data_IF_188730851391
#
_entry.id   IF_188730851391
#
_cell.length_a   1.000
_cell.length_b   1.000
_cell.length_c   1.000
_cell.angle_alpha   90.00
_cell.angle_beta   90.00
_cell.angle_gamma   90.00
#
_symmetry.space_group_name_H-M   'P 1'
#
loop_
_entity.id
_entity.type
_entity.pdbx_description
1 polymer ?
#
# COMPACT_ATOMS: atom_id res chain seq x y z
N UNK A 1 16.90 -0.67 1.85
CA UNK A 1 17.63 0.21 2.47
C UNK A 1 18.48 -0.46 3.18
N UNK A 2 19.69 0.01 3.20
CA UNK A 2 21.21 -0.81 3.51
C UNK A 2 21.08 -0.36 4.66
N UNK A 3 21.63 -1.44 5.79
CA UNK A 3 21.85 -0.58 7.19
C UNK A 3 23.49 -0.74 7.36
N UNK A 4 23.03 0.14 8.30
CA UNK A 4 25.18 0.34 8.25
C UNK A 4 25.47 -0.54 9.74
N UNK A 5 26.40 -1.45 8.97
CA UNK A 5 26.89 -2.15 9.71
C UNK A 5 27.96 -1.88 11.04
N UNK A 6 28.18 -2.91 12.09
CA UNK A 6 28.97 -2.64 13.03
C UNK A 6 30.40 -2.03 12.79
N UNK A 7 31.19 -2.95 11.74
CA UNK A 7 32.25 -2.54 10.98
C UNK A 7 32.23 -1.11 10.27
N UNK A 8 31.17 -1.05 9.74
CA UNK A 8 31.05 0.50 9.45
C UNK A 8 31.20 1.60 10.10
N UNK A 9 30.22 1.20 11.45
CA UNK A 9 30.42 2.15 12.74
C UNK A 9 31.32 2.56 13.32
N UNK A 10 32.55 1.69 13.07
CA UNK A 10 34.36 1.92 13.58
C UNK A 10 34.34 2.33 12.54
N UNK A 11 34.73 2.29 11.44
CA UNK A 11 35.13 3.48 10.63
C UNK A 11 34.92 4.53 10.72
N UNK A 12 33.29 5.07 10.40
CA UNK A 12 33.11 6.23 10.99
C UNK A 12 34.02 6.75 12.13
N UNK A 13 33.73 6.45 13.52
CA UNK A 13 34.95 6.69 14.50
C UNK A 13 35.92 6.93 13.81
N UNK A 14 36.70 6.24 13.14
CA UNK A 14 38.07 6.51 12.86
C UNK A 14 38.41 7.58 11.92
N UNK A 15 37.45 7.28 10.85
CA UNK A 15 37.60 8.75 10.21
C UNK A 15 37.06 10.46 11.09
N UNK A 16 36.59 10.17 11.80
CA UNK A 16 35.51 11.15 12.59
C UNK A 16 36.66 12.09 13.32
N UNK A 17 37.89 10.78 13.67
CA UNK A 17 38.67 11.34 14.61
C UNK A 17 40.26 11.77 13.86
N UNK A 18 40.06 11.31 12.49
CA UNK A 18 41.17 12.13 11.85
C UNK A 18 40.34 13.61 10.91
N UNK A 19 39.27 14.16 12.08
CA UNK A 19 38.39 15.45 11.57
C UNK A 19 38.27 15.21 9.66
N UNK A 20 37.59 13.85 9.37
CA UNK A 20 37.13 14.19 8.15
C UNK A 20 35.80 14.43 8.01
N UNK A 21 35.43 15.21 6.18
CA UNK A 21 33.91 15.11 6.41
C UNK A 21 33.10 14.02 6.26
N UNK A 22 31.73 14.40 6.87
CA UNK A 22 30.82 13.40 6.47
C UNK A 22 30.50 12.88 4.84
N UNK A 23 30.87 13.95 3.78
CA UNK A 23 30.72 13.86 2.36
C UNK A 23 31.79 12.58 2.39
N UNK A 24 33.06 12.28 2.82
CA UNK A 24 34.55 11.54 2.35
C UNK A 24 34.08 10.61 2.93
N UNK A 25 33.31 10.41 4.50
CA UNK A 25 33.11 8.98 5.25
C UNK A 25 31.80 8.22 4.38
N UNK A 26 31.05 9.02 3.78
CA UNK A 26 30.29 8.68 3.26
C UNK A 26 30.19 7.67 1.69
N UNK A 27 31.79 8.52 0.81
CA UNK A 27 32.35 7.69 -0.08
C UNK A 27 33.67 6.64 0.11
N UNK A 28 33.83 7.28 1.39
CA UNK A 28 35.11 6.09 1.95
C UNK A 28 34.18 4.62 1.97
N UNK A 29 32.98 4.89 2.42
CA UNK A 29 32.02 3.49 3.14
C UNK A 29 31.07 3.11 2.27
N UNK A 30 30.84 3.99 0.80
CA UNK A 30 29.73 3.48 -0.28
C UNK A 30 28.44 3.82 0.65
N UNK A 31 28.07 4.54 1.15
CA UNK A 31 26.85 4.73 1.84
C UNK A 31 26.56 6.75 1.08
N UNK A 32 25.63 6.85 1.12
CA UNK A 32 24.75 8.73 0.96
C UNK A 32 25.28 9.62 2.25
N UNK A 33 25.61 10.37 2.43
CA UNK A 33 26.13 11.70 3.54
C UNK A 33 25.02 11.84 4.61
N UNK A 34 23.57 11.54 3.96
CA UNK A 34 22.64 11.60 4.22
C UNK A 34 22.43 10.57 5.08
N UNK A 35 22.77 9.48 5.15
CA UNK A 35 22.92 8.30 5.81
C UNK A 35 23.76 8.04 6.76
N UNK A 36 24.88 9.05 6.89
CA UNK A 36 26.05 9.08 7.68
C UNK A 36 25.60 10.43 8.77
N UNK A 37 24.82 11.53 8.18
CA UNK A 37 24.15 12.48 8.78
C UNK A 37 23.27 12.05 10.22
N UNK A 38 22.45 11.27 9.54
CA UNK A 38 21.13 10.74 10.35
C UNK A 38 22.05 9.57 11.46
N UNK A 39 23.03 8.84 10.89
CA UNK A 39 23.64 8.00 12.02
C UNK A 39 24.30 8.46 13.30
N UNK A 40 24.77 9.89 12.70
CA UNK A 40 25.47 10.70 13.83
C UNK A 40 24.42 11.08 14.89
N UNK A 41 23.21 12.17 13.95
CA UNK A 41 22.64 12.59 14.67
C UNK A 41 21.44 11.30 15.78
N UNK A 42 21.31 10.37 15.53
CA UNK A 42 20.88 9.14 16.13
C UNK A 42 21.22 8.75 17.47
N UNK A 43 22.37 8.27 17.16
CA UNK A 43 23.34 7.64 17.63
C UNK A 43 24.55 8.51 19.07
N UNK A 44 24.91 9.46 18.90
CA UNK A 44 25.30 10.24 19.35
C UNK A 44 25.07 10.67 20.66
N UNK A 45 25.64 10.68 21.56
CA UNK A 45 25.60 11.22 23.21
C UNK A 45 25.49 12.81 22.92
N UNK A 46 24.47 13.67 24.00
CA UNK A 46 24.30 14.36 24.56
C UNK A 46 25.50 15.48 24.50
N UNK A 47 26.87 15.14 24.31
CA UNK A 47 28.02 15.85 24.31
C UNK A 47 28.70 15.59 23.01
N UNK A 48 27.80 15.28 21.86
CA UNK A 48 28.25 15.01 21.02
C UNK A 48 29.13 14.02 19.84
N UNK A 49 29.79 13.10 21.15
CA UNK A 49 30.41 12.03 21.32
C UNK A 49 30.34 10.72 20.74
N UNK A 50 30.65 10.12 19.44
CA UNK A 50 30.19 9.11 18.58
C UNK A 50 30.92 7.92 19.28
N UNK A 51 30.00 6.83 19.98
CA UNK A 51 30.28 5.58 20.15
C UNK A 51 29.95 4.22 19.68
N UNK A 52 30.53 3.62 18.84
CA UNK A 52 30.35 2.79 17.41
C UNK A 52 29.26 1.51 18.50
N UNK A 53 29.95 1.32 19.60
CA UNK A 53 29.52 -0.02 20.35
C UNK A 53 27.94 0.58 21.03
N UNK A 54 27.49 1.73 21.34
CA UNK A 54 26.28 2.20 22.21
C UNK A 54 25.61 2.41 20.90
N UNK A 55 25.93 3.35 19.59
CA UNK A 55 25.22 3.20 18.66
C UNK A 55 24.83 1.76 17.50
N UNK A 56 25.77 0.88 17.67
CA UNK A 56 24.81 -0.84 17.72
C UNK A 56 24.10 -1.46 18.68
N UNK A 57 24.31 -1.16 19.91
CA UNK A 57 23.08 -1.40 20.64
C UNK A 57 22.02 -0.64 21.00
N UNK A 58 21.69 0.97 20.67
CA UNK A 58 20.54 1.64 19.95
C UNK A 58 20.10 1.00 18.82
N UNK A 59 20.44 0.79 17.95
CA UNK A 59 20.29 0.16 16.71
C UNK A 59 19.58 -1.00 16.71
N UNK A 60 19.98 -2.05 17.49
CA UNK A 60 19.24 -3.67 17.94
C UNK A 60 18.01 -3.63 18.84
N UNK A 61 18.19 -2.36 19.87
CA UNK A 61 16.70 -1.81 20.98
C UNK A 61 15.98 -1.31 20.41
N UNK A 62 16.13 -0.61 19.05
CA UNK A 62 15.22 -0.15 18.50
C UNK A 62 14.54 -1.63 16.81
N UNK A 63 15.04 -2.56 16.86
CA UNK A 63 14.88 -3.25 15.86
C UNK A 63 14.39 -4.03 16.94
N UNK A 64 14.36 -4.91 17.94
CA UNK A 64 13.71 -5.32 19.32
C UNK A 64 12.32 -4.91 19.35
N UNK A 65 12.66 -3.43 19.13
CA UNK A 65 10.92 -2.91 19.65
C UNK A 65 9.84 -3.05 18.50
N UNK A 66 10.68 -3.83 17.62
CA UNK A 66 9.50 -3.80 16.06
C UNK A 66 9.72 -5.19 16.31
N UNK A 67 10.09 -6.05 16.61
CA UNK A 67 10.43 -7.30 16.59
C UNK A 67 9.24 -8.79 18.14
N UNK A 68 8.83 -7.82 19.09
CA UNK A 68 8.05 -7.68 19.51
C UNK A 68 6.86 -8.68 18.41
N UNK A 69 6.56 -10.00 18.34
CA UNK A 69 5.37 -10.27 17.62
C UNK A 69 4.09 -10.06 18.36
N UNK A 70 3.60 -9.02 18.26
CA UNK A 70 1.85 -8.54 18.35
C UNK A 70 0.86 -9.66 17.97
N UNK A 71 1.12 -11.09 17.86
CA UNK A 71 0.41 -11.46 17.55
C UNK A 71 -1.03 -11.63 18.30
N UNK A 72 -2.10 -11.31 17.16
CA UNK A 72 -3.56 -11.93 17.49
C UNK A 72 -3.74 -13.67 17.97
N UNK A 73 -3.08 -13.36 19.25
CA UNK A 73 -2.63 -14.82 19.99
C UNK A 73 -4.24 -16.17 20.07
N UNK A 74 -4.89 -16.95 19.98
CA UNK A 74 -6.08 -17.41 20.52
C UNK A 74 -6.81 -17.16 21.33
N UNK A 75 -5.93 -16.27 22.85
CA UNK A 75 -6.36 -16.29 23.94
C UNK A 75 -7.07 -14.35 23.92
N UNK A 76 -6.29 -14.00 22.94
CA UNK A 76 -6.84 -12.81 22.46
C UNK A 76 -8.00 -12.50 21.83
N UNK A 77 -8.06 -13.04 20.73
CA UNK A 77 -8.90 -13.54 19.94
C UNK A 77 -10.29 -13.73 21.09
N UNK A 78 -10.11 -15.13 21.54
CA UNK A 78 -11.67 -15.28 22.22
C UNK A 78 -12.07 -14.01 23.57
N UNK A 79 -11.22 -13.32 23.74
CA UNK A 79 -11.39 -12.17 24.62
C UNK A 79 -11.70 -10.93 23.88
N UNK A 80 -11.51 -10.79 22.65
CA UNK A 80 -11.90 -9.83 21.26
C UNK A 80 -13.73 -10.30 21.19
N UNK A 81 -13.50 -11.72 20.93
CA UNK A 81 -14.89 -12.03 20.52
C UNK A 81 -16.08 -12.06 21.98
N UNK A 82 -15.37 -12.52 22.89
CA UNK A 82 -16.60 -12.41 23.83
C UNK A 82 -16.32 -11.07 24.28
N UNK A 83 -15.79 -10.22 24.30
CA UNK A 83 -16.14 -8.81 24.83
C UNK A 83 -17.02 -7.64 23.33
N UNK A 84 -17.14 -8.22 22.17
CA UNK A 84 -17.82 -7.75 21.47
C UNK A 84 -19.18 -8.33 20.95
N UNK A 85 -19.49 -9.57 21.44
CA UNK A 85 -20.84 -10.52 21.43
C UNK A 85 -21.30 -9.94 22.58
N UNK A 86 -20.90 -10.57 24.04
CA UNK A 86 -21.60 -10.23 25.33
C UNK A 86 -21.48 -9.01 25.30
N UNK A 87 -20.99 -8.57 25.73
CA UNK A 87 -20.65 -6.88 26.28
C UNK A 87 -20.73 -5.97 25.28
N UNK A 88 -20.98 -5.90 23.66
CA UNK A 88 -21.07 -5.28 22.88
C UNK A 88 -20.26 -3.96 22.88
N UNK A 89 -19.22 -4.21 23.13
CA UNK A 89 -18.06 -3.06 23.09
C UNK A 89 -17.45 -3.30 22.03
N UNK A 90 -16.61 -1.48 22.30
CA UNK A 90 -15.97 -1.02 20.69
C UNK A 90 -14.20 -1.38 21.06
N UNK A 91 -14.34 -1.92 19.72
CA UNK A 91 -12.52 -2.02 19.73
C UNK A 91 -11.58 -1.49 20.85
N UNK A 92 -12.07 0.37 20.44
CA UNK A 92 -11.20 0.58 21.34
C UNK A 92 -11.52 0.58 22.95
N UNK A 93 -12.56 0.04 23.37
CA UNK A 93 -12.68 0.11 24.70
C UNK A 93 -12.54 -1.30 25.20
N UNK A 94 -12.71 -2.44 24.08
CA UNK A 94 -11.76 -3.45 24.79
C UNK A 94 -10.39 -3.39 25.10
N UNK A 95 -9.49 -2.56 23.86
CA UNK A 95 -7.81 -1.95 24.36
C UNK A 95 -7.78 -1.70 26.01
N UNK A 96 -8.80 -0.55 25.96
CA UNK A 96 -8.59 0.37 26.95
C UNK A 96 -8.92 -0.77 28.31
N UNK A 97 -9.55 -1.71 28.28
CA UNK A 97 -10.44 -2.49 29.52
C UNK A 97 -8.73 -3.43 29.82
N UNK A 98 -8.67 -4.20 28.27
CA UNK A 98 -6.96 -4.96 28.89
C UNK A 98 -5.99 -4.17 29.49
N UNK A 99 -5.56 -2.90 29.12
CA UNK A 99 -4.66 -2.26 29.26
C UNK A 99 -4.81 -1.99 30.63
N UNK A 100 -6.09 -1.85 31.38
CA UNK A 100 -6.39 -1.41 32.69
C UNK A 100 -5.81 -3.06 33.72
N UNK A 101 -6.67 -3.83 33.26
CA UNK A 101 -6.37 -5.30 33.40
C UNK A 101 -5.17 -5.67 33.73
N UNK A 102 -4.29 -5.20 32.92
CA UNK A 102 -2.51 -5.75 32.69
C UNK A 102 -2.25 -6.62 31.69
N UNK A 103 -3.84 -7.06 30.65
CA UNK A 103 -4.17 -8.41 29.63
C UNK A 103 -3.21 -7.90 28.88
N UNK A 104 -2.28 -8.55 28.08
CA UNK A 104 -1.85 -8.56 27.05
C UNK A 104 -2.96 -8.40 26.11
N UNK A 105 -2.41 -7.31 24.72
CA UNK A 105 -3.81 -7.00 23.82
C UNK A 105 -3.07 -6.39 22.54
N UNK A 106 -3.69 -6.64 21.41
CA UNK A 106 -3.66 -6.27 20.08
C UNK A 106 -4.08 -4.57 20.02
N UNK A 107 -3.30 -3.73 19.11
CA UNK A 107 -4.26 -2.93 18.67
C UNK A 107 -5.75 -2.65 18.10
N UNK A 108 -6.11 -1.65 18.93
CA UNK A 108 -7.88 -1.51 18.16
C UNK A 108 -7.87 -1.52 16.47
N UNK A 109 -6.50 -1.19 15.93
CA UNK A 109 -6.65 -1.49 14.67
C UNK A 109 -6.54 -2.88 13.38
N UNK A 110 -6.34 -3.89 14.30
CA UNK A 110 -5.60 -5.09 14.14
C UNK A 110 -6.98 -6.25 14.46
N UNK A 111 -7.62 -5.30 15.96
CA UNK A 111 -9.04 -6.35 16.10
C UNK A 111 -10.02 -5.37 15.25
N UNK A 112 -9.77 -4.20 14.48
CA UNK A 112 -10.45 -3.95 13.14
C UNK A 112 -10.40 -4.40 12.21
N UNK A 113 -9.35 -5.42 11.95
CA UNK A 113 -8.30 -6.09 10.44
C UNK A 113 -9.14 -7.59 10.89
N UNK A 114 -9.78 -8.40 12.19
CA UNK A 114 -9.70 -9.28 12.46
C UNK A 114 -11.08 -9.31 12.39
N UNK A 115 -12.11 -7.90 12.71
CA UNK A 115 -13.70 -8.35 11.91
C UNK A 115 -13.94 -7.80 10.68
N UNK A 116 -12.77 -7.26 9.82
CA UNK A 116 -13.08 -7.50 8.65
C UNK A 116 -12.45 -8.73 7.73
N UNK A 117 -11.36 -9.50 8.22
CA UNK A 117 -10.96 -10.34 7.73
C UNK A 117 -12.61 -11.03 8.13
N UNK A 118 -12.83 -11.68 9.30
CA UNK A 118 -14.41 -12.74 9.48
C UNK A 118 -15.67 -12.39 8.54
N UNK A 119 -15.41 -10.87 8.30
CA UNK A 119 -16.95 -10.50 7.72
C UNK A 119 -16.53 -10.64 6.10
N UNK A 120 -14.87 -10.76 5.72
CA UNK A 120 -14.96 -11.39 3.88
C UNK A 120 -15.17 -12.86 4.12
N UNK A 121 -14.45 -14.09 5.10
CA UNK A 121 -15.41 -14.87 5.35
C UNK A 121 -16.55 -15.25 5.59
N UNK A 122 -17.58 -14.45 5.07
CA UNK A 122 -18.93 -14.50 5.82
C UNK A 122 -19.61 -14.63 6.95
N UNK A 123 -18.86 -14.40 8.03
CA UNK A 123 -19.18 -14.11 9.55
C UNK A 123 -19.09 -13.04 9.65
N UNK A 124 -20.12 -12.77 11.33
CA UNK A 124 -20.61 -11.74 11.43
C UNK A 124 -20.39 -10.64 12.65
N UNK A 125 -19.05 -10.77 13.06
CA UNK A 125 -18.55 -10.03 14.61
C UNK A 125 -18.45 -8.39 14.00
N UNK A 126 -18.78 -8.36 12.40
CA UNK A 126 -19.21 -6.55 12.26
C UNK A 126 -20.10 -6.25 12.78
N UNK A 127 -21.39 -7.21 13.09
CA UNK A 127 -22.82 -6.91 13.15
C UNK A 127 -22.70 -6.41 14.83
N UNK A 128 -22.10 -6.80 15.86
CA UNK A 128 -21.80 -6.48 16.90
C UNK A 128 -21.03 -5.12 17.11
N UNK A 129 -20.23 -4.75 16.31
CA UNK A 129 -19.79 -3.14 15.98
C UNK A 129 -20.86 -2.21 15.50
N UNK A 130 -21.16 -1.02 16.93
CA UNK A 130 -21.98 0.07 16.30
C UNK A 130 -22.56 0.17 15.48
N UNK A 131 -21.24 0.23 14.66
CA UNK A 131 -21.45 1.02 12.74
C UNK A 131 -21.60 -0.06 12.16
N UNK A 132 -21.59 -1.28 12.11
CA UNK A 132 -21.49 -2.58 11.07
C UNK A 132 -20.19 -2.21 10.24
N UNK A 133 -19.51 -1.42 10.76
CA UNK A 133 -18.44 -0.99 10.17
C UNK A 133 -18.83 -0.06 8.38
N UNK A 134 -19.82 0.40 8.75
CA UNK A 134 -20.71 1.62 7.57
C UNK A 134 -20.24 2.99 7.42
N UNK A 135 -18.97 3.08 8.18
CA UNK A 135 -18.14 4.42 8.29
C UNK A 135 -17.88 5.11 7.13
N UNK A 136 -17.61 4.19 6.35
CA UNK A 136 -17.10 4.73 4.35
C UNK A 136 -18.25 4.18 3.55
N UNK A 137 -18.74 5.07 2.50
CA UNK A 137 -19.51 5.16 1.38
C UNK A 137 -18.90 3.92 0.37
N UNK A 138 -17.34 3.68 0.86
CA UNK A 138 -16.49 2.34 -0.18
C UNK A 138 -15.78 1.79 0.48
N UNK A 139 -15.76 0.35 0.77
CA UNK A 139 -14.58 -0.38 1.16
C UNK A 139 -13.23 -0.26 1.22
N UNK A 140 -12.62 -0.19 1.86
CA UNK A 140 -11.07 0.17 1.38
C UNK A 140 -10.30 -1.49 1.40
N UNK A 141 -9.62 -2.03 0.32
CA UNK A 141 -8.73 -2.72 -0.08
C UNK A 141 -9.08 -3.69 -1.26
N UNK A 142 -10.57 -2.99 -2.15
CA UNK A 142 -10.72 -3.83 -2.94
C UNK A 142 -10.02 -3.26 -4.49
N UNK A 143 -8.77 -4.16 -4.80
CA UNK A 143 -8.65 -3.81 -5.86
C UNK A 143 -9.55 -3.56 -7.44
N UNK A 144 -9.87 -2.83 -7.85
CA UNK A 144 -10.71 -1.90 -8.65
C UNK A 144 -10.14 -2.89 -9.81
N UNK A 145 -10.65 -4.10 -10.11
CA UNK A 145 -10.75 -4.38 -11.32
C UNK A 145 -11.68 -3.72 -12.28
N UNK A 146 -11.15 -3.42 -13.19
CA UNK A 146 -11.48 -2.08 -14.41
C UNK A 146 -12.40 -2.85 -15.15
N UNK A 147 -11.55 -3.79 -15.82
CA UNK A 147 -12.59 -4.64 -16.72
C UNK A 147 -11.88 -6.54 -16.45
N UNK A 148 -12.92 -6.91 -16.27
CA UNK A 148 -12.13 -8.42 -16.24
C UNK A 148 -12.15 -8.92 -17.35
N UNK A 149 -11.05 -10.30 -17.34
CA UNK A 149 -10.48 -10.89 -18.18
C UNK A 149 -10.09 -9.76 -19.56
N UNK A 150 -9.77 -8.53 -19.44
CA UNK A 150 -9.06 -7.44 -20.68
C UNK A 150 -7.99 -8.63 -21.13
N UNK A 151 -7.67 -8.52 -22.53
CA UNK A 151 -6.84 -9.15 -23.43
C UNK A 151 -5.90 -7.88 -23.54
N UNK A 152 -4.47 -7.95 -22.99
CA UNK A 152 -3.29 -6.82 -23.11
C UNK A 152 -3.69 -6.38 -25.00
N UNK A 153 -3.06 -5.56 -25.24
CA UNK A 153 -3.00 -4.55 -26.45
C UNK A 153 -1.90 -5.26 -27.08
N UNK A 154 -0.69 -5.51 -26.17
CA UNK A 154 0.57 -6.09 -26.78
C UNK A 154 0.60 -7.60 -26.51
N UNK A 155 -0.15 -8.49 -26.77
CA UNK A 155 -1.05 -9.40 -26.84
C UNK A 155 -1.54 -9.66 -28.42
N UNK A 156 -1.56 -8.85 -29.22
CA UNK A 156 -2.08 -8.66 -30.38
C UNK A 156 -1.00 -9.25 -31.69
N UNK A 157 -1.37 -10.03 -32.38
CA UNK A 157 -0.41 -10.94 -33.34
C UNK A 157 0.20 -9.33 -34.10
N UNK A 158 1.69 -10.04 -34.83
CA UNK A 158 2.08 -9.11 -35.17
C UNK A 158 1.60 -8.72 -36.85
N UNK A 159 0.55 -9.75 -37.25
CA UNK A 159 0.00 -9.27 -38.47
C UNK A 159 -1.35 -7.79 -38.58
N UNK A 160 -1.59 -7.69 -37.61
CA UNK A 160 -2.48 -6.69 -37.05
C UNK A 160 -1.46 -5.11 -36.72
N UNK A 161 -0.72 -5.30 -35.86
CA UNK A 161 0.29 -4.24 -35.84
C UNK A 161 0.80 -3.64 -36.78
N UNK A 162 1.73 -4.48 -37.91
CA UNK A 162 1.89 -4.47 -39.28
C UNK A 162 1.22 -3.80 -40.32
N UNK A 163 -0.60 -4.37 -39.87
CA UNK A 163 -1.43 -4.12 -41.17
C UNK A 163 -1.56 -4.42 -42.03
N UNK A 164 -1.12 -5.96 -42.04
CA UNK A 164 -0.76 -6.78 -42.97
C UNK A 164 -2.46 -7.26 -43.30
N UNK A 165 -3.26 -7.16 -43.05
CA UNK A 165 -4.54 -8.00 -42.55
C UNK A 165 -5.61 -6.62 -43.00
N UNK A 166 -6.90 -7.03 -43.79
CA UNK A 166 -8.11 -6.26 -44.09
C UNK A 166 -9.07 -6.48 -43.10
N UNK A 167 -10.00 -6.34 -42.01
CA UNK A 167 -10.99 -6.12 -41.17
C UNK A 167 -10.54 -5.76 -39.60
N UNK A 168 -9.62 -5.45 -39.69
CA UNK A 168 -8.86 -5.25 -38.24
C UNK A 168 -9.41 -3.90 -37.62
N UNK A 169 -10.51 -3.67 -37.17
CA UNK A 169 -11.26 -2.77 -36.36
C UNK A 169 -10.60 -2.41 -35.13
N UNK A 170 -10.56 -1.06 -34.86
CA UNK A 170 -10.28 -0.13 -33.74
C UNK A 170 -11.14 0.78 -33.29
N UNK A 171 -11.44 0.42 -32.13
CA UNK A 171 -12.80 1.18 -31.67
C UNK A 171 -12.31 1.77 -30.23
N UNK A 172 -12.21 3.56 -30.51
CA UNK A 172 -12.33 3.86 -29.11
C UNK A 172 -13.31 5.22 -28.77
N UNK A 173 -12.88 5.56 -27.80
CA UNK A 173 -14.03 6.16 -27.20
C UNK A 173 -13.36 7.29 -26.58
N UNK A 174 -13.95 8.86 -27.22
CA UNK A 174 -13.72 10.14 -27.03
C UNK A 174 -15.08 10.59 -25.84
N UNK A 175 -14.38 11.20 -25.22
CA UNK A 175 -15.05 11.31 -23.97
C UNK A 175 -14.77 13.19 -23.66
N UNK A 176 -15.82 14.07 -23.51
CA UNK A 176 -15.59 15.32 -24.19
C UNK A 176 -15.24 16.10 -22.60
N UNK A 177 -14.84 17.30 -21.97
CA UNK A 177 -14.69 18.13 -21.31
C UNK A 177 -15.80 17.92 -19.85
N UNK A 178 -15.44 17.86 -18.87
CA UNK A 178 -15.95 17.36 -17.27
C UNK A 178 -16.74 16.14 -17.66
N UNK A 179 -16.72 14.92 -18.70
CA UNK A 179 -17.27 14.01 -19.16
C UNK A 179 -18.48 14.04 -19.76
N UNK A 180 -18.63 15.52 -20.46
CA UNK A 180 -19.78 15.88 -21.26
C UNK A 180 -19.66 15.41 -22.23
N UNK A 181 -20.73 14.68 -22.91
CA UNK A 181 -20.97 14.01 -24.11
C UNK A 181 -19.67 12.96 -24.77
N UNK A 182 -20.01 12.46 -25.51
CA UNK A 182 -19.07 11.49 -25.94
C UNK A 182 -18.73 10.70 -27.65
N UNK A 183 -18.25 10.71 -28.39
CA UNK A 183 -17.91 10.21 -29.61
C UNK A 183 -17.03 9.03 -29.72
N UNK A 184 -17.82 7.62 -30.38
CA UNK A 184 -17.50 6.35 -30.50
C UNK A 184 -16.57 6.50 -31.95
N UNK A 185 -15.39 6.45 -31.92
CA UNK A 185 -14.86 6.65 -33.34
C UNK A 185 -14.19 5.03 -33.84
N UNK A 186 -14.16 4.58 -35.28
CA UNK A 186 -14.12 2.96 -35.68
C UNK A 186 -13.24 3.44 -36.29
N UNK A 187 -12.28 2.55 -37.01
CA UNK A 187 -10.62 2.88 -37.63
C UNK A 187 -10.35 1.29 -38.12
N UNK A 188 -10.57 1.41 -39.35
CA UNK A 188 -9.97 0.00 -39.83
C UNK A 188 -8.19 0.09 -40.11
N UNK A 189 -7.99 -0.82 -39.66
CA UNK A 189 -6.40 -0.47 -38.89
C UNK A 189 -5.15 -0.33 -40.81
N UNK A 190 -6.08 -1.15 -41.72
CA UNK A 190 -5.02 -1.20 -42.96
C UNK A 190 -5.28 0.06 -44.11
N UNK A 191 -6.52 0.34 -44.08
CA UNK A 191 -7.23 1.35 -44.92
C UNK A 191 -7.19 2.61 -44.26
N UNK A 192 -7.07 2.78 -43.17
CA UNK A 192 -7.32 4.10 -42.33
C UNK A 192 -8.88 4.43 -42.89
N UNK A 193 -9.64 3.92 -42.89
CA UNK A 193 -11.13 3.83 -43.17
C UNK A 193 -11.51 4.42 -41.87
N UNK A 194 -12.39 5.50 -41.80
CA UNK A 194 -12.43 6.29 -40.27
C UNK A 194 -13.86 6.60 -40.19
N UNK A 195 -14.74 5.69 -39.68
CA UNK A 195 -16.14 5.91 -39.29
C UNK A 195 -16.58 7.06 -37.20
N UNK A 196 -17.09 7.70 -37.42
CA UNK A 196 -17.35 8.41 -36.31
C UNK A 196 -18.95 8.76 -36.12
N UNK A 197 -19.63 8.38 -34.74
CA UNK A 197 -21.20 8.56 -34.10
C UNK A 197 -20.96 9.44 -32.87
N UNK A 198 -21.53 10.52 -32.88
CA UNK A 198 -21.98 10.74 -31.09
C UNK A 198 -22.96 9.91 -30.35
N UNK A 199 -22.58 9.68 -29.20
CA UNK A 199 -23.23 9.23 -28.55
C UNK A 199 -24.14 10.20 -27.75
N UNK A 200 -25.29 9.77 -27.77
CA UNK A 200 -26.72 11.19 -27.13
C UNK A 200 -26.57 10.80 -25.54
N UNK A 201 -26.68 9.02 -25.27
CA UNK A 201 -26.80 8.70 -24.17
C UNK A 201 -24.98 8.60 -23.81
N UNK A 202 -23.95 9.56 -23.90
CA UNK A 202 -22.60 9.51 -23.38
C UNK A 202 -22.00 8.25 -23.03
N UNK A 203 -21.24 8.21 -22.42
CA UNK A 203 -20.17 6.93 -22.41
C UNK A 203 -20.85 5.52 -21.84
N UNK A 204 -22.08 5.14 -21.38
CA UNK A 204 -22.62 4.22 -21.17
C UNK A 204 -22.50 3.11 -21.85
N UNK A 205 -21.96 1.73 -21.53
CA UNK A 205 -21.57 0.95 -21.62
C UNK A 205 -22.64 0.37 -22.79
N UNK A 206 -23.74 -0.17 -21.97
CA UNK A 206 -24.79 -0.70 -22.94
C UNK A 206 -25.45 0.26 -23.99
N UNK A 207 -25.88 1.29 -24.30
CA UNK A 207 -25.88 2.42 -24.84
C UNK A 207 -24.97 2.53 -26.22
N UNK A 208 -23.09 2.28 -25.83
CA UNK A 208 -22.13 2.30 -26.80
C UNK A 208 -22.15 1.17 -27.47
N UNK A 209 -22.54 -0.09 -26.89
CA UNK A 209 -22.74 -1.40 -27.82
C UNK A 209 -23.89 -1.65 -28.92
N UNK A 210 -24.61 -0.85 -28.76
CA UNK A 210 -25.83 -1.10 -29.34
C UNK A 210 -25.32 -0.04 -30.33
N UNK A 211 -24.47 0.82 -30.68
CA UNK A 211 -24.20 1.60 -31.72
C UNK A 211 -22.84 1.37 -32.78
N UNK A 212 -22.47 -0.05 -32.27
CA UNK A 212 -21.52 -0.98 -32.73
C UNK A 212 -21.90 -1.52 -33.27
N UNK A 213 -22.56 -2.29 -32.44
CA UNK A 213 -23.35 -3.85 -33.23
C UNK A 213 -24.69 -3.83 -33.62
#
# INVERSE_FOLDING_TARGET
MKHITKEQRYEIKAYLKCNMSQKFIADAIGLCESSISRELKRNSSKRLIYQPAKAQEKAEERKERFNQKRKFDINAERIVIKYLEDEQLSPKQIVGICKKGSIPMVSHERIYAFIREDKANGGDLYKHTRHRLKHRKRPVGGKKVVIKDKVSIEERSSVINNKERFGDWEIDLIVGKENKGAIVTIVERTTAFFMKKKLKNGKNAKSLAKEVI
#
